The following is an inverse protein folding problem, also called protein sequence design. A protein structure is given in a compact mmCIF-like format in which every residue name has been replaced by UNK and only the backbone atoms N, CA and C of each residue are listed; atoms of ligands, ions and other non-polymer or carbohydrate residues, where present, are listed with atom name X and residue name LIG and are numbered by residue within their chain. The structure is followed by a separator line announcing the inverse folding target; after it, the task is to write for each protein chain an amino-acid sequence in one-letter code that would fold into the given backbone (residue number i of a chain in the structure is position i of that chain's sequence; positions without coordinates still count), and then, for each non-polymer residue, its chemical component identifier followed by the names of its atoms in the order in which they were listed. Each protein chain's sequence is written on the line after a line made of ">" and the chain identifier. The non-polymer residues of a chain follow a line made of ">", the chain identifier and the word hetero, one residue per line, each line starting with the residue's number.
data_IF_495173141461
#
_entry.id   IF_495173141461
#
_cell.length_a   1.000
_cell.length_b   1.000
_cell.length_c   1.000
_cell.angle_alpha   90.00
_cell.angle_beta   90.00
_cell.angle_gamma   90.00
#
_symmetry.space_group_name_H-M   'P 1'
#
loop_
_entity.id
_entity.type
_entity.pdbx_description
1 polymer ?
#
# COMPACT_ATOMS: atom_id res chain seq x y z
N UNK A 1 -7.84 -24.08 0.98
CA UNK A 1 -8.29 -23.35 -0.32
C UNK A 1 -9.45 -22.19 -0.52
N UNK A 2 -10.65 -22.11 0.33
CA UNK A 2 -11.48 -21.26 0.22
C UNK A 2 -11.19 -19.77 1.02
N UNK A 3 -10.08 -19.93 1.19
CA UNK A 3 -9.61 -18.32 2.11
C UNK A 3 -8.94 -18.21 0.89
N UNK A 4 -8.26 -18.74 -0.28
CA UNK A 4 -7.35 -18.36 -1.47
C UNK A 4 -8.60 -18.01 -2.23
N UNK A 5 -9.72 -18.77 -2.35
CA UNK A 5 -10.34 -18.00 -3.57
C UNK A 5 -11.58 -17.49 -2.87
N UNK A 6 -11.87 -16.87 -2.03
CA UNK A 6 -12.39 -15.55 -1.21
C UNK A 6 -10.94 -14.18 -1.28
N UNK A 7 -9.98 -14.20 -0.96
CA UNK A 7 -9.44 -12.79 -1.34
C UNK A 7 -8.37 -13.42 -2.13
N UNK A 8 -7.85 -14.20 -2.61
CA UNK A 8 -6.89 -14.10 -3.74
C UNK A 8 -7.32 -14.03 -5.22
N UNK A 9 -8.00 -15.73 -5.41
CA UNK A 9 -8.97 -15.18 -6.62
C UNK A 9 -10.05 -13.89 -6.64
N UNK A 10 -10.62 -13.95 -5.47
CA UNK A 10 -11.87 -12.66 -5.18
C UNK A 10 -12.83 -12.63 -6.81
N UNK A 11 -13.03 -13.59 -7.08
CA UNK A 11 -14.19 -13.82 -8.42
C UNK A 11 -14.67 -14.88 -8.68
N UNK A 12 -14.95 -15.78 -7.31
CA UNK A 12 -15.99 -17.03 -7.54
C UNK A 12 -17.37 -16.68 -6.88
N UNK A 13 -18.33 -17.29 -7.84
CA UNK A 13 -19.41 -17.24 -7.47
C UNK A 13 -19.91 -17.94 -6.18
N UNK A 14 -18.80 -18.89 -5.94
CA UNK A 14 -19.02 -19.71 -4.16
C UNK A 14 -18.28 -18.74 -3.31
N UNK A 15 -17.80 -17.76 -3.58
CA UNK A 15 -17.83 -16.73 -2.88
C UNK A 15 -19.01 -16.05 -2.08
N UNK A 16 -20.36 -16.35 -2.87
CA UNK A 16 -21.12 -15.73 -2.03
C UNK A 16 -21.61 -16.53 -1.19
N UNK A 17 -21.97 -17.84 -1.79
CA UNK A 17 -22.44 -18.83 -0.61
C UNK A 17 -20.99 -19.27 0.63
N UNK A 18 -20.09 -18.51 0.76
CA UNK A 18 -18.94 -18.84 1.69
C UNK A 18 -19.05 -18.04 2.90
N UNK A 19 -19.68 -16.60 1.92
CA UNK A 19 -20.18 -15.38 3.28
C UNK A 19 -21.20 -15.82 4.15
N UNK A 20 -22.29 -16.30 3.19
CA UNK A 20 -23.35 -16.30 4.30
C UNK A 20 -23.21 -17.60 5.10
N UNK A 21 -23.03 -18.77 4.67
CA UNK A 21 -22.28 -20.59 6.03
C UNK A 21 -21.75 -19.98 6.49
N UNK A 22 -20.50 -18.19 6.51
CA UNK A 22 -19.38 -18.64 7.33
C UNK A 22 -18.71 -17.38 7.99
N UNK A 23 -19.24 -16.29 7.73
CA UNK A 23 -19.15 -15.04 7.79
C UNK A 23 -19.98 -14.33 8.13
N UNK A 24 -21.81 -14.24 7.37
CA UNK A 24 -22.58 -13.53 8.01
C UNK A 24 -22.97 -13.36 9.20
N UNK A 25 -23.27 -14.39 10.15
CA UNK A 25 -23.66 -14.38 11.39
C UNK A 25 -22.49 -13.89 12.31
N UNK A 26 -21.33 -14.41 11.96
CA UNK A 26 -20.21 -13.94 12.75
C UNK A 26 -19.69 -12.52 12.89
N UNK A 27 -20.16 -11.81 11.89
CA UNK A 27 -19.82 -10.05 11.30
C UNK A 27 -20.89 -9.12 12.71
N UNK A 28 -20.15 -8.24 13.24
CA UNK A 28 -21.23 -7.36 13.94
C UNK A 28 -22.55 -6.71 13.11
N UNK A 29 -23.24 -6.36 13.46
CA UNK A 29 -24.28 -5.88 12.41
C UNK A 29 -24.14 -4.37 11.44
N UNK A 30 -23.18 -3.70 12.20
CA UNK A 30 -22.70 -2.78 11.13
C UNK A 30 -22.18 -3.08 9.73
N UNK A 31 -21.04 -4.21 10.30
CA UNK A 31 -20.38 -4.55 9.08
C UNK A 31 -21.06 -5.51 8.28
N UNK A 32 -22.22 -6.21 8.75
CA UNK A 32 -23.15 -7.55 7.65
C UNK A 32 -23.78 -5.90 7.27
N UNK A 33 -24.68 -5.28 7.76
CA UNK A 33 -25.46 -4.17 6.66
C UNK A 33 -24.81 -3.56 5.54
N UNK A 34 -23.29 -3.40 6.24
CA UNK A 34 -22.55 -2.81 4.53
C UNK A 34 -22.30 -4.09 3.90
N UNK A 35 -21.94 -5.09 4.19
CA UNK A 35 -21.68 -6.11 2.97
C UNK A 35 -23.08 -6.71 2.32
N UNK A 36 -23.80 -6.38 2.89
CA UNK A 36 -25.60 -6.91 2.41
C UNK A 36 -26.34 -5.91 1.88
N UNK A 37 -26.09 -4.93 1.61
CA UNK A 37 -26.61 -3.49 1.31
C UNK A 37 -26.47 -4.05 -0.73
N UNK A 38 -27.77 -3.41 -0.77
CA UNK A 38 -28.35 -3.74 -2.10
C UNK A 38 -27.76 -2.37 -3.40
N UNK A 39 -26.86 -3.24 -3.88
CA UNK A 39 -26.32 -1.95 -4.92
C UNK A 39 -27.24 -2.10 -6.54
N UNK A 40 -27.90 -1.33 -6.95
CA UNK A 40 -28.60 -1.47 -8.18
C UNK A 40 -28.24 -2.16 -9.18
N UNK A 41 -28.50 -2.78 -9.98
CA UNK A 41 -27.58 -3.93 -10.88
C UNK A 41 -26.87 -4.42 -10.89
N UNK A 42 -26.16 -4.37 -9.48
CA UNK A 42 -25.13 -5.28 -9.20
C UNK A 42 -25.45 -6.09 -7.96
N UNK A 43 -26.57 -6.24 -6.96
CA UNK A 43 -26.69 -6.38 -5.97
C UNK A 43 -26.21 -6.71 -5.02
N UNK A 44 -26.59 -7.69 -3.55
CA UNK A 44 -25.47 -7.48 -2.52
C UNK A 44 -24.08 -7.13 -2.55
N UNK A 45 -23.73 -5.93 -1.98
CA UNK A 45 -22.33 -4.95 -1.81
C UNK A 45 -20.86 -6.58 -1.83
N UNK A 46 -21.35 -7.54 -1.09
CA UNK A 46 -20.41 -9.27 -1.08
C UNK A 46 -20.27 -9.56 -2.55
N UNK A 47 -21.50 -8.90 -3.14
CA UNK A 47 -21.25 -9.83 -4.37
C UNK A 47 -19.70 -9.58 -5.51
N UNK A 48 -18.85 -8.58 -5.21
CA UNK A 48 -17.80 -8.18 -5.26
C UNK A 48 -17.19 -9.47 -5.28
N UNK A 49 -16.89 -9.94 -4.04
CA UNK A 49 -16.12 -10.73 -4.48
C UNK A 49 -16.57 -12.44 -5.31
N UNK A 50 -17.64 -12.15 -6.04
CA UNK A 50 -17.72 -13.28 -6.87
C UNK A 50 -17.85 -12.46 -8.65
N UNK A 51 -17.03 -11.29 -8.53
CA UNK A 51 -16.75 -10.50 -9.74
C UNK A 51 -15.76 -9.88 -9.50
N UNK A 52 -14.55 -10.44 -9.05
CA UNK A 52 -13.49 -9.56 -9.16
C UNK A 52 -12.91 -8.57 -7.89
N UNK A 53 -13.47 -8.41 -6.59
CA UNK A 53 -13.11 -7.31 -6.00
C UNK A 53 -12.18 -6.32 -6.30
N UNK A 54 -10.79 -6.94 -6.83
CA UNK A 54 -9.77 -5.88 -6.79
C UNK A 54 -10.62 -4.97 -7.95
N UNK A 55 -11.66 -4.65 -8.54
CA UNK A 55 -11.89 -3.56 -9.85
C UNK A 55 -12.78 -2.38 -9.21
N UNK A 56 -13.42 -2.85 -7.94
CA UNK A 56 -14.21 -2.01 -7.36
C UNK A 56 -13.85 -0.74 -6.38
N UNK A 57 -12.97 -0.59 -5.71
CA UNK A 57 -11.92 0.31 -5.30
C UNK A 57 -11.69 1.60 -6.13
N UNK A 58 -11.32 2.30 -5.34
CA UNK A 58 -10.98 3.64 -6.44
C UNK A 58 -9.75 3.52 -7.50
N UNK A 59 -9.01 3.00 -6.73
CA UNK A 59 -7.31 2.61 -7.63
C UNK A 59 -7.98 1.30 -8.68
N UNK A 60 -8.88 0.16 -8.70
CA UNK A 60 -9.63 -0.74 -9.10
C UNK A 60 -10.16 0.00 -10.45
N UNK A 61 -10.60 1.12 -10.19
CA UNK A 61 -11.46 1.78 -11.08
C UNK A 61 -10.30 2.51 -12.30
N UNK A 62 -9.50 3.25 -11.68
CA UNK A 62 -8.63 4.12 -11.91
C UNK A 62 -7.54 2.89 -13.11
N UNK A 63 -6.82 2.08 -12.83
CA UNK A 63 -6.15 1.04 -12.86
C UNK A 63 -7.23 0.20 -14.31
N UNK A 64 -8.58 0.36 -14.24
CA UNK A 64 -9.49 0.15 -15.01
C UNK A 64 -9.48 0.89 -16.70
N UNK A 65 -9.50 2.37 -16.43
CA UNK A 65 -9.45 3.29 -17.44
C UNK A 65 -8.28 3.60 -18.04
N UNK A 66 -7.06 3.16 -17.31
CA UNK A 66 -5.69 2.56 -17.68
C UNK A 66 -5.64 1.28 -19.07
N UNK A 67 -6.54 0.34 -18.32
CA UNK A 67 -6.10 -1.02 -19.30
C UNK A 67 -6.98 -0.47 -20.65
N UNK A 68 -8.72 0.53 -20.43
CA UNK A 68 -9.10 0.99 -21.50
C UNK A 68 -8.28 1.82 -22.70
N UNK A 69 -7.32 3.19 -21.85
CA UNK A 69 -6.69 3.77 -22.57
C UNK A 69 -5.70 2.47 -23.67
N UNK A 70 -4.94 1.57 -22.66
CA UNK A 70 -3.96 1.02 -23.18
C UNK A 70 -4.88 -0.02 -24.71
N UNK A 71 -5.82 -0.32 -24.72
CA UNK A 71 -6.26 -1.14 -25.29
C UNK A 71 -6.74 -0.65 -26.54
N UNK A 72 -7.09 0.90 -26.28
CA UNK A 72 -7.30 1.85 -27.04
C UNK A 72 -6.36 1.93 -27.96
N UNK A 73 -4.90 2.13 -27.30
CA UNK A 73 -3.71 2.01 -29.06
C UNK A 73 -2.99 1.11 -28.63
N UNK A 74 -3.89 -0.56 -28.74
CA UNK A 74 -3.62 -1.49 -29.07
C UNK A 74 -2.49 -2.59 -28.01
N UNK A 75 -2.47 -1.99 -27.06
CA UNK A 75 -1.74 -2.21 -26.09
C UNK A 75 -2.43 -3.44 -24.60
N UNK A 76 -2.02 -3.97 -24.39
CA UNK A 76 -2.15 -5.12 -22.93
C UNK A 76 -1.06 -5.07 -21.79
N UNK A 77 -1.90 -4.24 -20.94
CA UNK A 77 -0.72 -3.98 -19.86
C UNK A 77 -0.20 -5.41 -19.07
N UNK A 78 -1.63 -6.63 -19.10
CA UNK A 78 -1.48 -7.33 -18.65
C UNK A 78 0.16 -8.49 -18.98
N UNK A 79 0.77 -8.21 -20.13
CA UNK A 79 1.69 -9.10 -21.13
C UNK A 79 2.73 -8.26 -20.11
N UNK A 80 3.23 -7.38 -19.66
CA UNK A 80 4.31 -7.08 -18.78
C UNK A 80 4.56 -8.32 -17.83
N UNK A 81 3.40 -9.02 -17.23
CA UNK A 81 3.70 -10.16 -16.13
C UNK A 81 4.02 -11.49 -16.37
N UNK A 82 3.99 -11.69 -18.33
CA UNK A 82 4.47 -12.83 -19.04
C UNK A 82 6.26 -12.62 -19.13
N UNK A 83 6.87 -12.24 -18.45
CA UNK A 83 8.21 -11.45 -18.38
C UNK A 83 8.80 -12.47 -17.84
N UNK A 84 9.93 -13.37 -17.84
CA UNK A 84 10.95 -14.55 -16.92
C UNK A 84 11.94 -14.16 -16.53
N UNK A 85 12.86 -12.83 -17.72
CA UNK A 85 14.33 -12.07 -16.88
C UNK A 85 13.65 -10.76 -16.99
N UNK A 86 14.98 -10.34 -16.18
CA UNK A 86 14.57 -9.00 -15.85
C UNK A 86 15.10 -7.66 -17.52
N UNK A 87 15.45 -8.65 -18.75
CA UNK A 87 15.62 -8.18 -20.47
C UNK A 87 14.42 -8.02 -20.56
N UNK A 88 13.93 -9.24 -20.50
CA UNK A 88 12.08 -9.25 -21.22
C UNK A 88 11.10 -8.15 -20.35
N UNK A 89 11.69 -7.76 -18.82
CA UNK A 89 10.73 -7.46 -18.25
C UNK A 89 11.08 -5.43 -18.91
N UNK A 90 11.98 -5.23 -19.11
CA UNK A 90 12.33 -3.99 -19.88
C UNK A 90 11.88 -4.20 -21.12
N UNK A 91 12.11 -4.74 -22.07
CA UNK A 91 11.56 -4.55 -23.43
C UNK A 91 10.11 -4.78 -23.41
N UNK A 92 9.09 -5.61 -22.55
CA UNK A 92 7.79 -5.13 -21.67
C UNK A 92 7.42 -4.06 -21.88
N UNK A 93 8.40 -3.21 -20.62
CA UNK A 93 7.94 -1.81 -20.30
C UNK A 93 8.19 -0.83 -21.83
N UNK A 94 9.27 -1.13 -22.11
CA UNK A 94 9.63 -0.05 -23.02
C UNK A 94 8.54 -0.05 -24.91
N UNK A 95 8.32 -1.28 -24.83
CA UNK A 95 7.05 -1.45 -25.65
C UNK A 95 5.85 -0.87 -25.18
N UNK A 96 5.35 -1.39 -23.93
CA UNK A 96 3.82 -1.29 -23.97
C UNK A 96 3.43 -0.50 -22.76
N UNK A 97 4.13 -0.32 -21.65
CA UNK A 97 4.33 1.14 -20.56
C UNK A 97 4.52 2.07 -21.24
N UNK A 98 5.89 2.37 -21.40
CA UNK A 98 6.64 3.49 -21.19
C UNK A 98 5.82 4.73 -22.49
N UNK A 99 5.61 4.01 -24.10
CA UNK A 99 4.61 5.11 -24.89
C UNK A 99 3.26 5.87 -23.97
N UNK A 100 2.71 5.14 -23.08
CA UNK A 100 1.71 5.64 -22.86
C UNK A 100 1.68 6.94 -22.11
N UNK A 101 3.26 7.06 -21.33
CA UNK A 101 3.31 8.28 -21.14
C UNK A 101 3.41 9.42 -22.04
N UNK A 102 3.91 9.17 -23.42
CA UNK A 102 3.89 10.25 -24.21
C UNK A 102 2.42 10.93 -24.77
N UNK A 103 1.44 10.00 -24.34
CA UNK A 103 0.40 10.47 -25.03
C UNK A 103 -0.41 11.98 -24.25
N UNK A 104 -0.78 12.87 -24.70
CA UNK A 104 -1.14 14.05 -24.58
C UNK A 104 -2.10 13.95 -23.42
N UNK A 105 -3.21 13.02 -23.14
CA UNK A 105 -4.18 12.69 -22.50
C UNK A 105 -3.78 12.06 -21.06
N UNK A 106 -2.83 11.47 -21.22
CA UNK A 106 -1.69 10.98 -19.78
C UNK A 106 -1.03 12.18 -19.20
N UNK A 107 0.21 12.95 -20.72
CA UNK A 107 0.60 14.04 -20.22
C UNK A 107 -0.61 15.37 -19.17
N UNK A 108 -1.48 15.24 -19.62
CA UNK A 108 -2.98 16.40 -18.74
C UNK A 108 -3.02 15.40 -17.39
N UNK A 109 -3.90 14.12 -17.70
CA UNK A 109 -4.15 13.78 -16.53
C UNK A 109 -3.29 13.81 -15.12
N UNK A 110 -1.53 13.63 -15.26
CA UNK A 110 -0.62 13.78 -14.02
C UNK A 110 -0.52 15.34 -13.80
N UNK A 111 -0.77 16.17 -14.59
CA UNK A 111 -0.78 17.75 -14.22
C UNK A 111 -1.62 18.00 -13.29
N UNK A 112 -2.82 16.87 -12.38
CA UNK A 112 -3.99 17.51 -12.04
C UNK A 112 -3.62 16.28 -10.64
N UNK A 113 -3.55 17.21 -9.42
CA UNK A 113 -3.20 16.73 -7.93
C UNK A 113 -4.81 15.76 -7.77
N UNK A 114 -6.16 15.95 -8.13
CA UNK A 114 -6.78 15.08 -8.22
C UNK A 114 -7.21 13.89 -8.77
N UNK A 115 -6.26 13.90 -10.21
CA UNK A 115 -6.42 12.80 -10.66
C UNK A 115 -5.21 11.76 -10.24
N UNK A 116 -3.98 12.28 -9.26
CA UNK A 116 -3.24 11.61 -8.77
C UNK A 116 -3.82 10.83 -6.91
N UNK A 117 -4.91 11.83 -6.80
CA UNK A 117 -5.94 11.08 -5.73
C UNK A 117 -6.34 9.73 -6.32
N UNK A 118 -6.70 9.03 -7.35
CA UNK A 118 -7.22 8.43 -7.98
C UNK A 118 -6.66 7.08 -7.96
N UNK A 119 -5.04 7.86 -7.30
CA UNK A 119 -4.00 6.45 -7.46
C UNK A 119 -3.41 6.71 -6.10
N UNK A 120 -4.28 7.00 -5.15
CA UNK A 120 -3.74 6.72 -3.99
C UNK A 120 -2.64 7.68 -3.34
N UNK A 121 -2.58 8.76 -4.17
CA UNK A 121 -1.59 9.35 -3.69
C UNK A 121 -2.30 11.24 -3.57
N UNK A 122 -2.91 11.48 -2.25
CA UNK A 122 -3.76 12.56 -2.02
C UNK A 122 -2.87 14.07 -1.95
N UNK A 123 -3.58 14.66 -2.16
CA UNK A 123 -2.90 16.44 -2.64
C UNK A 123 -1.60 16.58 -2.61
N UNK A 124 -1.47 16.91 -0.84
CA UNK A 124 -0.82 17.59 -0.34
C UNK A 124 0.79 16.35 -0.06
N UNK A 125 0.66 15.57 -0.77
CA UNK A 125 1.82 14.51 -1.44
C UNK A 125 2.25 14.95 -2.45
N UNK A 126 1.93 15.88 -3.08
CA UNK A 126 2.39 15.96 -4.69
C UNK A 126 3.20 16.77 -4.66
N UNK A 127 3.81 18.08 -3.81
CA UNK A 127 4.59 18.47 -4.04
C UNK A 127 5.94 17.95 -3.32
N UNK A 128 6.01 17.35 -2.44
CA UNK A 128 7.42 16.27 -2.09
C UNK A 128 7.16 15.13 -2.94
N UNK A 129 6.25 14.28 -3.99
CA UNK A 129 6.64 13.94 -5.10
C UNK A 129 7.20 14.60 -6.32
N UNK A 130 7.59 15.55 -6.45
CA UNK A 130 8.11 15.95 -7.40
C UNK A 130 8.81 17.06 -7.21
N UNK A 131 9.35 17.15 -5.60
CA UNK A 131 10.78 17.80 -5.13
C UNK A 131 11.61 16.95 -6.02
N UNK A 132 11.73 15.46 -6.14
CA UNK A 132 13.15 14.83 -6.79
C UNK A 132 13.14 14.81 -8.23
N UNK A 133 12.35 15.88 -8.78
CA UNK A 133 12.20 15.65 -10.56
C UNK A 133 12.12 16.64 -11.46
N UNK A 134 12.41 17.72 -10.43
CA UNK A 134 12.56 19.22 -10.72
C UNK A 134 11.14 19.56 -11.34
N UNK A 135 10.17 19.18 -10.50
CA UNK A 135 8.47 19.79 -10.96
C UNK A 135 8.22 18.58 -11.89
N UNK A 136 8.34 17.70 -12.48
CA UNK A 136 7.77 16.70 -13.41
C UNK A 136 7.17 15.40 -12.65
N UNK A 137 5.73 15.54 -12.68
CA UNK A 137 5.30 14.27 -11.57
C UNK A 137 4.93 13.36 -12.83
N UNK A 138 4.95 13.61 -14.33
CA UNK A 138 5.03 12.51 -15.29
C UNK A 138 6.37 12.05 -15.07
N UNK A 139 7.37 12.55 -15.39
CA UNK A 139 8.95 11.56 -14.67
C UNK A 139 9.03 10.71 -13.52
N UNK A 140 8.63 11.61 -12.47
CA UNK A 140 8.50 10.39 -11.02
C UNK A 140 7.08 9.59 -11.12
N UNK A 141 6.09 9.56 -12.02
CA UNK A 141 5.14 8.44 -12.17
C UNK A 141 5.66 7.36 -13.44
N UNK A 142 6.72 7.24 -13.70
CA UNK A 142 7.15 6.86 -15.17
C UNK A 142 8.39 6.05 -14.66
N UNK A 143 9.12 6.34 -14.13
CA UNK A 143 9.85 5.92 -13.04
C UNK A 143 9.69 4.79 -11.88
N UNK A 144 8.50 5.04 -11.08
CA UNK A 144 7.90 4.24 -10.14
C UNK A 144 7.31 3.16 -10.62
N UNK A 145 6.52 3.36 -11.84
CA UNK A 145 5.92 2.29 -12.77
C UNK A 145 6.98 1.61 -13.46
N UNK A 146 8.13 1.92 -13.48
CA UNK A 146 9.16 1.50 -14.10
C UNK A 146 9.91 0.68 -13.43
N UNK A 147 10.31 1.15 -12.45
CA UNK A 147 10.37 0.48 -10.70
C UNK A 147 9.91 -0.76 -10.50
N UNK A 148 8.67 -0.63 -10.92
CA UNK A 148 7.21 -1.38 -9.75
C UNK A 148 7.45 -2.82 -11.49
N UNK A 149 7.43 -2.16 -12.43
CA UNK A 149 7.77 -3.90 -13.66
C UNK A 149 9.14 -4.34 -13.83
N UNK A 150 9.95 -3.24 -13.50
CA UNK A 150 11.35 -3.99 -14.19
C UNK A 150 12.37 -4.45 -13.39
N UNK A 151 12.59 -3.74 -11.74
CA UNK A 151 13.68 -3.96 -10.54
C UNK A 151 13.66 -5.04 -9.60
N UNK A 152 12.01 -5.38 -9.49
CA UNK A 152 11.79 -6.61 -9.11
C UNK A 152 11.32 -8.11 -10.19
N UNK A 153 11.75 -9.36 -9.73
CA UNK A 153 11.15 -10.45 -10.62
C UNK A 153 9.60 -10.53 -10.28
N UNK A 154 9.11 -10.49 -11.33
CA UNK A 154 7.54 -9.98 -11.79
C UNK A 154 6.86 -11.03 -11.34
N UNK A 155 6.77 -12.41 -10.80
CA UNK A 155 6.33 -13.14 -10.33
C UNK A 155 6.85 -13.67 -9.02
N UNK A 156 7.47 -12.30 -8.47
CA UNK A 156 7.42 -12.41 -7.00
C UNK A 156 6.62 -11.27 -6.59
N UNK A 157 6.02 -9.85 -7.25
CA UNK A 157 6.06 -8.84 -7.02
C UNK A 157 4.06 -8.80 -7.32
N UNK A 158 4.14 -8.75 -6.09
CA UNK A 158 1.78 -9.04 -5.81
C UNK A 158 1.61 -7.39 -6.24
N UNK A 159 2.52 -6.57 -5.97
CA UNK A 159 1.96 -4.95 -6.46
C UNK A 159 1.93 -4.77 -7.39
N UNK A 160 2.86 -5.26 -8.45
CA UNK A 160 2.68 -5.37 -10.01
C UNK A 160 2.17 -6.26 -10.62
N UNK A 161 1.21 -7.06 -9.48
CA UNK A 161 0.35 -8.17 -10.72
C UNK A 161 -1.22 -7.27 -10.67
N UNK A 162 -1.25 -6.15 -8.95
CA UNK A 162 -2.62 -5.53 -8.40
C UNK A 162 -2.78 -4.42 -10.10
N UNK A 163 -1.74 -4.23 -10.07
CA UNK A 163 -1.27 -2.95 -10.87
C UNK A 163 -1.51 -3.36 -12.57
N UNK A 164 -1.27 -4.49 -12.83
CA UNK A 164 -1.05 -4.77 -14.10
C UNK A 164 -2.42 -5.80 -14.77
N UNK A 165 -2.95 -6.32 -13.86
CA UNK A 165 -3.63 -7.31 -14.09
C UNK A 165 -5.35 -6.84 -12.91
N UNK A 166 -5.19 -6.17 -12.19
CA UNK A 166 -6.09 -6.18 -11.01
C UNK A 166 -6.68 -7.98 -10.30
N UNK A 167 -5.27 -7.88 -9.86
CA UNK A 167 -5.55 -9.40 -9.23
C UNK A 167 -4.61 -9.85 -8.80
N UNK A 168 -4.34 -11.18 -8.38
CA UNK A 168 -2.80 -11.76 -8.19
C UNK A 168 -2.36 -13.30 -8.90
N UNK A 169 -1.99 -13.76 -8.80
CA UNK A 169 -1.21 -15.04 -8.95
C UNK A 169 -2.13 -15.90 -8.61
N UNK A 170 -3.18 -16.70 -9.64
CA UNK A 170 -3.92 -17.70 -9.01
C UNK A 170 -3.41 -19.32 -9.45
N UNK A 171 -2.70 -18.98 -9.99
CA UNK A 171 -1.95 -20.65 -10.86
C UNK A 171 -0.62 -21.23 -10.16
N UNK A 172 0.19 -20.15 -10.07
CA UNK A 172 1.57 -20.51 -9.63
C UNK A 172 1.52 -19.91 -7.79
N UNK A 173 0.21 -19.45 -7.74
CA UNK A 173 0.62 -18.11 -6.35
C UNK A 173 1.96 -18.04 -5.51
N UNK A 174 2.68 -17.70 -6.45
CA UNK A 174 3.63 -16.65 -5.93
C UNK A 174 3.81 -14.95 -5.96
N UNK A 175 3.29 -14.81 -6.69
CA UNK A 175 2.86 -13.27 -6.80
C UNK A 175 1.62 -12.90 -5.81
N UNK A 176 1.58 -13.36 -4.69
CA UNK A 176 0.76 -13.48 -3.62
C UNK A 176 1.22 -12.17 -2.18
N UNK A 177 0.36 -12.04 -1.67
CA UNK A 177 0.63 -11.52 -0.39
C UNK A 177 0.64 -12.34 0.40
N UNK A 178 1.71 -11.96 1.58
CA UNK A 178 2.04 -13.10 2.93
C UNK A 178 0.72 -13.61 3.91
N UNK A 179 -0.19 -12.86 4.07
CA UNK A 179 -1.59 -13.46 4.59
C UNK A 179 -2.01 -14.71 3.68
N UNK A 180 -2.02 -14.12 2.12
CA UNK A 180 -2.36 -15.54 1.17
C UNK A 180 -1.57 -16.97 0.89
N UNK A 181 -0.39 -16.79 1.62
CA UNK A 181 0.44 -17.78 1.41
C UNK A 181 -0.17 -18.82 2.21
N UNK A 182 0.34 -20.07 1.98
CA UNK A 182 -0.02 -21.17 2.56
C UNK A 182 0.87 -21.68 3.66
N UNK A 183 1.77 -20.79 3.69
CA UNK A 183 2.68 -21.24 4.88
C UNK A 183 2.93 -20.28 6.21
N UNK A 184 1.62 -19.63 5.61
CA UNK A 184 1.71 -17.75 6.86
C UNK A 184 -0.13 -18.11 7.08
N UNK A 185 -0.47 -18.95 6.35
CA UNK A 185 -2.16 -19.14 6.80
C UNK A 185 -2.25 -19.61 8.31
N UNK A 186 -1.78 -20.78 8.73
CA UNK A 186 -1.90 -21.29 10.26
C UNK A 186 -1.25 -20.43 11.17
N UNK A 187 -0.34 -19.35 10.84
CA UNK A 187 0.42 -18.85 11.53
C UNK A 187 -0.87 -17.52 12.11
N UNK A 188 -1.16 -17.28 10.99
CA UNK A 188 -1.99 -15.74 11.12
C UNK A 188 -3.34 -16.77 11.90
N UNK A 189 -4.01 -17.47 11.46
CA UNK A 189 -4.92 -18.00 11.54
C UNK A 189 -5.31 -18.44 12.93
N UNK A 190 -3.76 -19.10 14.09
CA UNK A 190 -4.45 -19.14 15.29
C UNK A 190 -3.70 -18.08 15.80
N UNK A 191 -3.74 -16.56 15.22
CA UNK A 191 -3.30 -15.80 16.48
C UNK A 191 -3.99 -14.48 16.37
N UNK A 192 -5.40 -15.04 15.61
CA UNK A 192 -6.53 -13.38 15.17
C UNK A 192 -6.90 -13.21 16.63
N UNK A 193 -6.78 -14.05 17.59
CA UNK A 193 -6.94 -13.44 19.26
C UNK A 193 -6.39 -12.19 19.76
N UNK A 194 -4.87 -12.17 18.94
CA UNK A 194 -4.02 -11.00 19.47
C UNK A 194 -3.92 -9.73 18.15
N UNK A 195 -5.48 -9.55 17.73
CA UNK A 195 -5.61 -8.37 16.90
C UNK A 195 -6.32 -7.51 17.24
N UNK A 196 -6.17 -6.44 17.62
CA UNK A 196 -8.18 -5.62 17.98
C UNK A 196 -7.75 -4.55 17.12
N UNK A 197 -8.74 -4.10 17.06
CA UNK A 197 -8.94 -2.92 16.74
C UNK A 197 -9.54 -1.91 16.91
N UNK A 198 -8.95 -0.33 16.91
CA UNK A 198 -9.47 0.56 17.61
C UNK A 198 -9.95 2.10 16.50
N UNK A 199 -10.93 2.22 16.53
CA UNK A 199 -11.41 3.51 15.62
C UNK A 199 -11.01 4.84 16.77
N UNK A 200 -9.94 5.26 16.82
CA UNK A 200 -9.60 6.37 17.06
C UNK A 200 -7.97 7.12 16.53
N UNK A 201 -8.03 8.31 16.70
CA UNK A 201 -6.38 9.03 15.87
C UNK A 201 -5.06 7.42 16.91
N UNK A 202 -4.71 7.42 16.28
CA UNK A 202 -3.14 6.91 17.05
C UNK A 202 -2.67 7.56 17.76
N UNK A 203 -2.32 8.97 17.77
CA UNK A 203 -2.28 10.29 18.96
C UNK A 203 -3.09 9.67 20.28
N UNK A 204 -3.91 9.47 20.52
CA UNK A 204 -5.40 9.18 21.21
C UNK A 204 -5.04 8.18 21.90
N UNK A 205 -5.12 7.06 20.73
CA UNK A 205 -4.89 5.61 21.26
C UNK A 205 -3.85 5.53 22.07
N UNK A 206 -2.49 6.12 21.69
CA UNK A 206 -1.36 6.04 22.70
C UNK A 206 -1.19 6.23 24.01
N UNK A 207 -2.13 7.82 24.02
CA UNK A 207 -2.29 8.69 24.77
C UNK A 207 -3.02 7.87 26.14
N UNK A 208 -4.30 6.97 25.68
CA UNK A 208 -4.64 6.12 26.86
C UNK A 208 -3.96 4.83 27.30
N UNK A 209 -2.72 4.81 26.43
CA UNK A 209 -1.55 3.39 26.94
C UNK A 209 -0.88 3.83 28.44
N UNK A 210 -0.09 2.89 29.25
CA UNK A 210 0.49 3.23 30.39
C UNK A 210 2.06 3.25 28.88
N UNK A 211 2.83 4.64 30.23
CA UNK A 211 4.49 4.45 29.81
C UNK A 211 4.88 3.50 29.31
N UNK A 212 5.91 2.91 28.38
CA UNK A 212 6.65 1.54 28.18
C UNK A 212 5.87 0.91 27.49
N UNK A 213 4.99 0.67 27.04
CA UNK A 213 3.87 -0.26 26.52
C UNK A 213 3.95 -0.91 25.34
N UNK A 214 4.87 -0.05 24.43
CA UNK A 214 4.88 -0.39 22.91
C UNK A 214 6.16 -0.81 22.58
N UNK A 215 6.05 -1.33 21.77
CA UNK A 215 7.59 -2.13 21.37
C UNK A 215 7.98 -1.71 19.97
N UNK A 216 6.89 -1.87 18.96
CA UNK A 216 6.82 -1.83 17.59
C UNK A 216 5.66 -0.69 17.55
N UNK A 217 5.77 0.83 16.45
CA UNK A 217 5.55 1.40 15.57
C UNK A 217 5.47 1.74 14.45
N UNK A 218 4.43 0.79 13.58
CA UNK A 218 4.34 1.35 12.16
C UNK A 218 3.82 1.91 11.82
N UNK A 219 3.81 3.27 10.81
CA UNK A 219 3.55 3.71 10.82
C UNK A 219 3.72 4.12 8.63
N UNK A 220 2.50 4.62 8.04
CA UNK A 220 2.64 4.56 6.44
C UNK A 220 3.23 6.35 6.78
N UNK A 221 2.61 6.55 5.22
CA UNK A 221 2.96 8.24 5.06
C UNK A 221 2.27 8.88 5.34
N UNK A 222 1.44 8.88 6.66
CA UNK A 222 0.42 9.92 7.33
C UNK A 222 1.00 11.31 8.26
N UNK A 223 2.77 11.20 8.27
CA UNK A 223 3.32 12.03 8.63
C UNK A 223 3.41 13.09 7.68
N UNK A 224 3.72 12.57 6.34
CA UNK A 224 3.79 14.04 5.29
C UNK A 224 2.98 15.02 5.27
N UNK A 225 1.16 14.65 5.69
CA UNK A 225 0.31 15.52 6.07
C UNK A 225 -0.01 15.96 7.16
N UNK A 226 0.86 15.38 8.14
CA UNK A 226 0.42 16.41 9.12
C UNK A 226 1.70 17.31 9.39
N UNK A 227 1.00 18.90 10.35
CA UNK A 227 2.00 19.73 10.43
C UNK A 227 2.46 19.31 11.97
N UNK A 228 3.30 20.45 11.96
CA UNK A 228 4.47 20.14 13.07
C UNK A 228 3.91 20.05 14.52
N UNK A 229 2.38 20.60 14.46
CA UNK A 229 1.97 20.34 15.83
C UNK A 229 1.13 18.81 16.47
N UNK A 230 0.72 18.49 15.44
CA UNK A 230 0.26 17.21 15.15
C UNK A 230 1.51 16.17 15.20
N UNK A 231 2.28 16.22 14.28
CA UNK A 231 3.25 15.13 14.14
C UNK A 231 3.96 15.75 15.87
N UNK A 232 4.39 16.59 16.46
CA UNK A 232 4.97 16.38 17.42
C UNK A 232 3.96 16.12 18.57
N UNK A 233 2.60 16.15 18.68
CA UNK A 233 2.07 15.16 19.70
C UNK A 233 2.02 14.09 19.19
N UNK A 234 1.76 13.80 18.21
CA UNK A 234 1.95 12.15 18.08
C UNK A 234 3.54 11.35 18.64
N UNK A 235 4.52 12.15 17.92
CA UNK A 235 5.46 11.56 18.82
C UNK A 235 5.89 11.59 20.37
N UNK A 236 5.06 12.80 20.71
CA UNK A 236 5.29 12.93 22.07
C UNK A 236 4.96 11.66 22.82
N UNK A 237 3.59 11.03 22.23
CA UNK A 237 2.88 9.52 22.64
C UNK A 237 3.67 8.65 22.51
N UNK A 238 4.11 8.83 21.22
CA UNK A 238 5.39 7.73 20.85
C UNK A 238 6.73 7.34 21.92
N UNK A 239 7.53 8.39 21.99
CA UNK A 239 8.50 8.58 23.05
C UNK A 239 7.81 7.98 24.27
N UNK A 240 6.81 8.34 24.76
CA UNK A 240 6.57 8.13 26.09
C UNK A 240 5.65 6.52 26.48
N UNK A 241 5.72 6.30 25.43
CA UNK A 241 4.89 4.54 25.46
C UNK A 241 5.90 3.96 25.03
N UNK A 242 6.79 4.26 24.21
CA UNK A 242 7.93 3.11 24.15
C UNK A 242 8.75 2.72 25.06
N UNK A 243 8.58 1.25 24.92
CA UNK A 243 9.85 0.11 25.84
C UNK A 243 11.17 0.52 25.21
N UNK A 244 11.45 0.69 26.63
CA UNK A 244 13.01 1.28 26.80
C UNK A 244 13.66 0.57 25.94
N UNK A 245 15.05 0.51 25.38
CA UNK A 245 15.96 -0.18 24.65
C UNK A 245 15.42 -1.03 23.82
N UNK A 246 14.20 -1.75 23.69
CA UNK A 246 13.50 -2.06 22.32
C UNK A 246 12.78 -1.46 21.41
N UNK A 247 12.07 -0.62 21.84
CA UNK A 247 11.11 0.22 20.45
C UNK A 247 12.00 0.83 19.21
N UNK A 248 10.79 0.01 18.76
CA UNK A 248 11.12 0.79 16.63
C UNK A 248 9.86 1.66 16.18
N UNK A 249 10.59 2.70 15.66
CA UNK A 249 9.05 3.05 14.33
C UNK A 249 9.89 2.75 13.33
N UNK A 250 9.18 2.49 12.14
CA UNK A 250 9.52 2.39 11.18
C UNK A 250 8.05 2.83 10.74
N UNK A 251 8.54 4.37 9.20
CA UNK A 251 7.51 4.78 8.21
C UNK A 251 7.53 4.74 6.90
N UNK A 252 7.22 5.38 5.86
CA UNK A 252 7.44 5.54 4.77
C UNK A 252 7.17 6.90 4.47
N UNK A 253 7.48 7.73 3.21
CA UNK A 253 7.24 9.10 2.83
C UNK A 253 7.27 8.70 1.33
N UNK A 254 6.25 9.97 0.93
CA UNK A 254 6.17 10.20 -0.39
C UNK A 254 7.80 10.73 -1.22
N UNK A 255 8.53 11.31 -0.29
CA UNK A 255 9.80 11.89 -0.79
C UNK A 255 10.95 10.95 -0.50
N UNK A 256 12.07 10.97 -0.82
CA UNK A 256 13.45 9.90 -0.09
C UNK A 256 13.77 11.03 1.26
N UNK A 257 13.52 11.82 1.99
CA UNK A 257 14.02 12.07 3.27
C UNK A 257 12.89 12.16 4.19
N UNK A 258 13.65 11.66 5.32
CA UNK A 258 12.75 11.95 6.91
C UNK A 258 12.37 13.03 6.93
N UNK A 259 11.31 13.49 6.89
CA UNK A 259 10.07 15.02 7.26
C UNK A 259 10.54 15.13 8.63
N UNK A 260 11.28 14.14 9.46
CA UNK A 260 11.29 14.43 11.02
C UNK A 260 12.09 15.42 11.15
N UNK A 261 13.77 15.66 11.07
CA UNK A 261 14.51 16.46 11.36
C UNK A 261 14.27 17.74 11.42
N UNK A 262 13.13 18.52 10.46
CA UNK A 262 12.89 19.37 9.96
C UNK A 262 11.54 19.54 10.35
N UNK A 263 10.60 18.76 10.86
CA UNK A 263 9.30 19.10 11.63
C UNK A 263 9.38 19.25 13.34
N UNK A 264 10.13 18.00 13.53
CA UNK A 264 10.13 17.84 14.92
C UNK A 264 10.95 18.50 15.99
N UNK A 265 10.76 19.04 17.02
CA UNK A 265 11.92 19.64 18.21
C UNK A 265 13.03 18.31 18.00
N UNK A 266 14.39 19.24 18.13
CA UNK A 266 15.42 18.09 18.44
C UNK A 266 15.20 16.99 19.31
N UNK A 267 14.58 17.79 20.93
CA UNK A 267 15.05 17.01 22.09
C UNK A 267 13.53 15.61 21.89
N UNK A 268 12.74 15.82 20.69
CA UNK A 268 11.61 14.57 20.97
C UNK A 268 12.22 13.31 20.08
N UNK A 269 13.33 14.38 19.24
CA UNK A 269 14.36 13.18 19.02
C UNK A 269 15.77 12.40 19.73
N UNK A 270 15.78 13.35 20.26
CA UNK A 270 17.06 13.02 20.89
C UNK A 270 17.10 11.34 21.50
N UNK A 271 15.91 11.21 22.19
CA UNK A 271 16.20 9.49 22.50
C UNK A 271 16.02 8.53 21.32
N UNK A 272 16.14 8.70 20.16
CA UNK A 272 16.11 7.52 18.91
C UNK A 272 17.55 7.98 18.04
N UNK A 273 17.75 6.72 17.58
CA UNK A 273 18.93 6.44 16.66
C UNK A 273 18.07 6.31 15.31
N UNK A 274 18.30 7.60 14.09
CA UNK A 274 17.89 6.74 12.72
C UNK A 274 18.90 6.03 12.33
N UNK A 275 18.57 4.97 11.87
CA UNK A 275 19.35 3.84 11.17
C UNK A 275 19.19 3.99 9.78
N UNK A 276 19.51 4.76 9.02
CA UNK A 276 19.77 5.63 7.90
C UNK A 276 20.19 4.72 6.55
N UNK A 277 20.96 4.22 7.34
CA UNK A 277 22.00 2.90 6.12
C UNK A 277 21.07 2.03 5.62
N UNK A 278 20.41 1.52 7.13
CA UNK A 278 19.65 0.25 6.74
C UNK A 278 18.20 0.52 6.52
N UNK A 279 17.85 1.84 6.93
CA UNK A 279 16.64 2.93 6.39
C UNK A 279 16.71 2.51 4.39
N UNK A 280 17.71 3.06 4.24
CA UNK A 280 17.84 2.92 2.40
C UNK A 280 17.99 1.37 1.77
N UNK A 281 18.77 0.40 2.67
CA UNK A 281 18.43 -0.80 2.33
C UNK A 281 17.61 -1.92 2.20
N UNK A 282 16.43 -1.44 3.18
CA UNK A 282 15.00 -1.77 3.41
C UNK A 282 14.01 -1.15 2.07
N UNK A 283 14.51 0.47 1.94
CA UNK A 283 13.57 1.26 1.13
C UNK A 283 14.13 0.14 -0.53
N UNK A 284 15.32 -0.51 -0.77
CA UNK A 284 15.99 -0.57 -1.98
C UNK A 284 14.62 -1.83 -2.05
N UNK A 285 14.21 -2.90 -1.67
CA UNK A 285 13.75 -4.32 -0.73
C UNK A 285 11.97 -3.75 -1.16
N UNK A 286 11.65 -2.70 -1.35
CA UNK A 286 9.92 -2.55 -1.19
C UNK A 286 9.28 -2.30 -2.52
N UNK A 287 9.15 -3.35 -2.83
CA UNK A 287 8.44 -3.86 -4.37
C UNK A 287 6.82 -2.82 -4.65
N UNK A 288 6.31 -1.98 -3.72
CA UNK A 288 5.35 -1.07 -4.20
C UNK A 288 5.76 -0.07 -5.01
N UNK A 289 6.99 0.32 -5.06
CA UNK A 289 7.47 1.37 -5.68
C UNK A 289 6.34 2.33 -5.67
N UNK A 290 5.79 2.63 -4.20
CA UNK A 290 4.59 4.03 -3.75
C UNK A 290 5.49 4.75 -3.36
N UNK A 291 6.19 4.96 -1.99
CA UNK A 291 7.01 5.79 -1.48
C UNK A 291 8.60 5.93 -2.27
N UNK A 292 9.04 7.09 -1.24
CA UNK A 292 9.93 7.36 -2.07
C UNK A 292 10.98 7.23 -0.99
N UNK A 293 11.07 6.89 0.49
CA UNK A 293 11.26 6.54 1.41
C UNK A 293 11.05 5.11 2.43
N UNK A 294 11.89 4.68 2.80
CA UNK A 294 11.63 3.80 4.30
C UNK A 294 12.46 4.81 5.35
N UNK A 295 12.10 4.34 6.77
CA UNK A 295 12.72 5.28 7.80
C UNK A 295 12.65 4.34 8.62
N UNK A 296 13.53 3.98 9.06
CA UNK A 296 13.83 3.37 11.00
C UNK A 296 14.43 4.04 11.50
N UNK A 297 13.74 4.32 12.67
CA UNK A 297 14.07 4.61 14.11
C UNK A 297 13.99 3.72 15.28
N UNK A 298 15.36 3.64 15.72
CA UNK A 298 15.46 2.95 17.08
C UNK A 298 15.59 3.57 18.33
N UNK A 299 15.15 2.77 19.46
CA UNK A 299 15.06 4.00 20.59
C UNK A 299 16.35 3.96 21.35
N UNK A 300 17.20 4.38 21.81
CA UNK A 300 18.27 4.59 22.50
C UNK A 300 18.14 3.87 23.49
N UNK A 301 19.49 3.22 24.07
CA UNK A 301 19.98 2.71 25.06
C UNK A 301 20.19 4.28 25.58
N UNK A 302 18.97 4.23 27.06
CA UNK A 302 19.88 5.57 27.91
C UNK A 302 20.99 5.11 28.47
N UNK A 303 22.09 5.62 28.45
CA UNK A 303 23.35 5.64 29.39
C UNK A 303 23.07 5.91 30.67
#
# INVERSE_FOLDING_TARGET
>A
DEFFRFFGQANDKANREAYDNFLSERLDETTRRYWEKRVPLKGRRINMFARNLYRYGLLGRFIGILHLVARLHGKRLETVLSARTPEEQREAFERIIAPLFDYKSVKLLSKSPVSLYALGIPPAQYDELVAGTNGDAIASLRERVERLACDFPIHENYFAWQAFRRGYDIENRTAIPAYLRRDTYDIIRTRTDRVETHLASLTDFLAGQPAQSMHRFVLLDAQDWMNAEQLAALWREIDRTAVARDARVIFRTAGADSPLPRKLPAELLAPWTYLEGESRALHARDRSSIYGGFHLYVRRALS
#
